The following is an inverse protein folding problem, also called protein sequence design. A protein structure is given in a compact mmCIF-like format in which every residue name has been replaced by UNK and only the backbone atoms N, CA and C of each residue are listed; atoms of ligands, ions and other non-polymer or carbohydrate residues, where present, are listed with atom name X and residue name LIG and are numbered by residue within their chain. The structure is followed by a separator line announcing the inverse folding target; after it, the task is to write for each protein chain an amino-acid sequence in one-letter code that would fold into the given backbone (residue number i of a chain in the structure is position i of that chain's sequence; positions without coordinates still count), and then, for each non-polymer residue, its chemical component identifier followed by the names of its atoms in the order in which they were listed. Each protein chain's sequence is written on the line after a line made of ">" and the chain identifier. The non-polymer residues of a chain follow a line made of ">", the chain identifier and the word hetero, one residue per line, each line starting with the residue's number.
data_IF_535357382040
#
_entry.id   IF_535357382040
#
_cell.length_a   1.000
_cell.length_b   1.000
_cell.length_c   1.000
_cell.angle_alpha   90.00
_cell.angle_beta   90.00
_cell.angle_gamma   90.00
#
_symmetry.space_group_name_H-M   'P 1'
#
loop_
_entity.id
_entity.type
_entity.pdbx_description
1 polymer ?
#
# COMPACT_ATOMS: atom_id res chain seq x y z
N UNK A 1 -22.97 23.68 -14.05
CA UNK A 1 -23.28 23.65 -12.78
C UNK A 1 -21.69 23.66 -12.06
N UNK A 2 -21.68 24.25 -11.16
CA UNK A 2 -20.23 24.00 -10.44
C UNK A 2 -21.10 23.05 -8.97
N UNK A 3 -20.66 21.89 -8.91
CA UNK A 3 -21.19 20.81 -7.91
C UNK A 3 -20.21 21.25 -6.50
N UNK A 4 -20.88 21.86 -5.93
CA UNK A 4 -20.55 22.34 -4.43
C UNK A 4 -19.75 21.11 -3.22
N UNK A 5 -18.65 20.83 -3.74
CA UNK A 5 -18.11 19.78 -2.35
C UNK A 5 -18.20 20.32 -1.45
N UNK A 6 -18.84 19.13 -0.59
CA UNK A 6 -19.52 19.52 1.01
C UNK A 6 -17.47 19.13 1.46
N UNK A 7 -17.91 19.42 2.83
CA UNK A 7 -16.94 18.90 3.75
C UNK A 7 -17.20 18.24 4.32
N UNK A 8 -18.60 17.28 4.42
CA UNK A 8 -18.86 15.62 4.29
C UNK A 8 -18.21 15.12 3.45
N UNK A 9 -18.09 15.28 2.35
CA UNK A 9 -17.36 14.09 0.89
C UNK A 9 -16.28 14.34 1.72
N UNK A 10 -14.86 15.68 1.99
CA UNK A 10 -13.55 15.33 2.00
C UNK A 10 -13.63 14.55 3.32
N UNK A 11 -14.16 14.62 4.64
CA UNK A 11 -14.37 13.58 5.44
C UNK A 11 -14.57 12.12 4.97
N UNK A 12 -15.49 11.93 4.21
CA UNK A 12 -15.68 10.57 3.66
C UNK A 12 -14.40 10.34 2.84
N UNK A 13 -14.12 10.88 1.71
CA UNK A 13 -13.14 10.39 1.69
C UNK A 13 -11.64 10.12 2.31
N UNK A 14 -11.36 11.29 3.02
CA UNK A 14 -10.39 11.47 4.09
C UNK A 14 -10.07 9.85 4.69
N UNK A 15 -11.44 9.60 5.19
CA UNK A 15 -11.93 7.94 5.82
C UNK A 15 -11.47 6.72 5.23
N UNK A 16 -11.99 6.72 4.27
CA UNK A 16 -11.57 5.85 3.05
C UNK A 16 -9.88 5.08 2.50
N UNK A 17 -9.69 6.82 2.90
CA UNK A 17 -7.98 6.94 2.34
C UNK A 17 -7.27 5.90 3.92
N UNK A 18 -7.75 5.86 5.28
CA UNK A 18 -7.33 5.35 6.07
C UNK A 18 -7.54 3.87 5.99
N UNK A 19 -8.77 3.61 5.56
CA UNK A 19 -8.47 2.75 5.83
C UNK A 19 -8.35 1.29 4.71
N UNK A 20 -7.66 2.35 2.89
CA UNK A 20 -7.59 1.84 2.32
C UNK A 20 -6.26 1.77 2.62
N UNK A 21 -5.39 2.32 3.42
CA UNK A 21 -3.49 2.73 4.60
C UNK A 21 -3.59 1.51 4.72
N UNK A 22 -4.65 0.77 5.84
CA UNK A 22 -4.40 -0.22 6.81
C UNK A 22 -4.59 -1.33 5.93
N UNK A 23 -5.38 -1.77 4.98
CA UNK A 23 -5.41 -2.81 4.23
C UNK A 23 -4.41 -2.93 3.25
N UNK A 24 -3.71 -1.84 3.01
CA UNK A 24 -2.62 -2.19 2.20
C UNK A 24 -1.63 -2.41 2.69
N UNK A 25 -1.37 -2.08 4.33
CA UNK A 25 -0.09 -2.61 5.12
C UNK A 25 -0.22 -4.16 5.16
N UNK A 26 -1.57 -4.19 6.15
CA UNK A 26 -1.97 -5.83 6.09
C UNK A 26 -1.15 -7.04 4.59
N UNK A 27 -1.89 -6.36 3.47
CA UNK A 27 -1.22 -7.18 2.31
C UNK A 27 -0.14 -6.98 2.19
N UNK A 28 0.64 -5.99 2.61
CA UNK A 28 2.10 -6.07 2.49
C UNK A 28 2.75 -7.32 3.55
N UNK A 29 2.36 -7.27 4.81
CA UNK A 29 2.72 -8.07 5.73
C UNK A 29 2.38 -9.60 5.61
N UNK A 30 1.31 -9.51 5.05
CA UNK A 30 0.76 -11.17 4.19
C UNK A 30 2.12 -11.74 3.18
N UNK A 31 2.36 -10.99 2.28
CA UNK A 31 3.27 -10.99 1.39
C UNK A 31 4.18 -11.10 1.87
N UNK A 32 5.38 -10.20 2.32
CA UNK A 32 6.28 -10.63 3.35
C UNK A 32 6.62 -11.75 4.04
N UNK A 33 5.67 -11.99 5.04
CA UNK A 33 5.18 -13.63 5.14
C UNK A 33 5.41 -14.78 3.73
N UNK A 34 5.34 -14.88 3.10
CA UNK A 34 4.50 -15.60 1.94
C UNK A 34 6.48 -15.27 1.21
N UNK A 35 7.24 -14.25 0.85
CA UNK A 35 8.28 -14.08 0.40
C UNK A 35 9.44 -13.89 1.01
N UNK A 36 9.18 -13.57 1.60
CA UNK A 36 10.86 -12.98 2.72
C UNK A 36 11.41 -14.27 3.20
N UNK A 37 10.51 -15.05 3.82
CA UNK A 37 10.56 -16.32 4.73
C UNK A 37 11.44 -17.63 3.43
N UNK A 38 10.92 -17.21 2.27
CA UNK A 38 11.63 -18.12 0.91
C UNK A 38 12.47 -17.46 0.31
N UNK A 39 13.04 -16.67 0.87
CA UNK A 39 13.91 -15.75 -0.51
C UNK A 39 15.87 -16.14 0.76
N UNK A 40 16.59 -16.22 -0.39
CA UNK A 40 18.00 -16.75 0.10
C UNK A 40 18.51 -15.30 0.16
N UNK A 41 19.48 -15.77 0.90
CA UNK A 41 20.63 -14.69 0.89
C UNK A 41 21.28 -13.88 -0.27
N UNK A 42 21.19 -15.12 -1.31
CA UNK A 42 21.29 -14.54 -2.68
C UNK A 42 20.90 -13.52 -3.40
N UNK A 43 19.27 -14.06 -3.60
CA UNK A 43 18.26 -13.41 -4.43
C UNK A 43 18.28 -11.90 -3.27
N UNK A 44 18.44 -11.94 -1.67
CA UNK A 44 18.14 -10.51 -0.96
C UNK A 44 19.06 -9.37 -1.00
N UNK A 45 20.43 -10.00 -1.49
CA UNK A 45 21.43 -9.51 -2.62
C UNK A 45 21.13 -8.49 -3.65
N UNK A 46 20.44 -9.52 -4.30
CA UNK A 46 20.00 -9.15 -5.90
C UNK A 46 18.83 -7.98 -5.79
N UNK A 47 18.02 -8.23 -4.87
CA UNK A 47 16.71 -7.75 -4.88
C UNK A 47 17.27 -6.35 -3.74
N UNK A 48 18.18 -6.05 -3.46
CA UNK A 48 18.92 -4.79 -2.39
C UNK A 48 17.67 -5.06 -1.44
N UNK A 49 17.60 -6.29 -0.51
CA UNK A 49 17.02 -5.96 0.13
C UNK A 49 17.53 -5.12 1.22
N UNK A 50 16.60 -4.38 2.26
CA UNK A 50 17.30 -3.36 2.89
C UNK A 50 15.93 -3.90 4.68
N UNK A 51 16.86 -4.14 5.41
CA UNK A 51 16.27 -4.74 6.81
C UNK A 51 15.97 -3.39 7.74
N UNK A 52 15.28 -3.47 8.49
CA UNK A 52 15.00 -2.23 9.98
C UNK A 52 14.88 -2.79 10.84
N UNK A 53 15.40 -2.13 11.66
CA UNK A 53 14.74 -2.92 13.11
C UNK A 53 13.64 -2.62 13.89
N UNK A 54 12.44 -3.26 12.79
CA UNK A 54 11.14 -3.12 13.39
C UNK A 54 10.69 -4.96 12.70
N UNK A 55 9.76 -5.26 13.95
CA UNK A 55 9.56 -7.09 13.74
C UNK A 55 8.47 -7.12 14.20
N UNK A 56 7.71 -7.97 13.06
CA UNK A 56 5.94 -8.55 13.58
C UNK A 56 5.98 -9.61 12.95
N UNK A 57 5.29 -10.95 13.81
CA UNK A 57 4.89 -12.31 14.16
C UNK A 57 6.17 -12.97 14.22
N UNK A 58 7.56 -12.40 14.33
CA UNK A 58 9.15 -12.97 14.21
C UNK A 58 9.54 -12.74 13.07
N UNK A 59 9.17 -11.89 12.33
CA UNK A 59 9.84 -11.63 10.66
C UNK A 59 10.17 -9.99 10.48
N UNK A 60 11.13 -9.96 10.07
CA UNK A 60 11.83 -8.12 10.45
C UNK A 60 11.19 -7.98 9.10
N UNK A 61 11.25 -6.72 9.27
CA UNK A 61 10.63 -6.04 7.91
C UNK A 61 11.77 -5.86 7.61
N UNK A 62 11.28 -5.90 6.08
CA UNK A 62 12.44 -6.00 4.68
C UNK A 62 11.78 -5.20 4.11
N UNK A 63 12.34 -4.14 2.82
CA UNK A 63 12.01 -3.61 1.78
C UNK A 63 13.05 -3.53 0.62
N UNK A 64 12.55 -4.72 -0.22
CA UNK A 64 12.81 -4.68 -1.19
C UNK A 64 12.25 -4.42 -3.02
N UNK A 65 12.88 -4.11 -3.86
CA UNK A 65 11.81 -4.21 -5.27
C UNK A 65 11.29 -5.00 -5.50
N UNK A 66 11.10 -6.68 -4.96
CA UNK A 66 10.02 -7.36 -5.51
C UNK A 66 8.84 -6.90 -4.60
N UNK A 67 9.08 -6.52 -3.33
CA UNK A 67 7.97 -6.21 -2.25
C UNK A 67 7.06 -4.93 -2.88
N UNK A 68 8.00 -3.89 -3.35
CA UNK A 68 7.64 -2.51 -3.67
C UNK A 68 6.88 -2.86 -5.10
N UNK A 69 7.04 -3.79 -5.94
CA UNK A 69 6.61 -4.28 -7.33
C UNK A 69 5.04 -5.35 -6.63
N UNK A 70 5.37 -5.69 -6.00
CA UNK A 70 4.33 -6.68 -5.62
C UNK A 70 2.84 -6.18 -5.28
N UNK A 71 3.33 -4.51 -3.98
CA UNK A 71 2.32 -3.73 -3.52
C UNK A 71 2.00 -2.95 -4.43
N UNK A 72 2.42 -2.17 -5.37
CA UNK A 72 2.12 -1.67 -6.59
C UNK A 72 0.79 -2.08 -7.38
N UNK A 73 1.64 -3.62 -7.76
CA UNK A 73 0.70 -4.31 -9.14
C UNK A 73 -0.38 -4.53 -8.53
N UNK A 74 -0.29 -5.37 -7.21
CA UNK A 74 -1.66 -6.41 -6.57
C UNK A 74 -2.75 -5.23 -6.34
N UNK A 75 -2.45 -3.89 -5.96
CA UNK A 75 -3.57 -2.92 -5.44
C UNK A 75 -3.49 -1.69 -6.31
N UNK A 76 -3.04 -1.89 -7.55
CA UNK A 76 -3.40 -0.74 -8.91
C UNK A 76 -4.20 -0.20 -9.07
N UNK A 77 -5.39 -1.02 -8.90
CA UNK A 77 -6.90 -0.46 -9.18
C UNK A 77 -7.57 0.11 -8.45
N UNK A 78 -7.12 -0.30 -7.20
CA UNK A 78 -7.70 0.08 -5.70
C UNK A 78 -7.38 1.60 -5.17
N UNK A 79 -6.02 2.19 -5.48
CA UNK A 79 -5.17 3.10 -5.50
C UNK A 79 -5.48 3.88 -6.34
N UNK A 80 -5.99 3.41 -7.67
CA UNK A 80 -6.31 4.63 -8.58
C UNK A 80 -7.94 4.79 -8.74
N UNK A 81 -8.26 4.11 -8.13
CA UNK A 81 -10.29 4.38 -7.56
C UNK A 81 -10.47 5.17 -6.76
N UNK A 82 -9.37 4.77 -5.67
CA UNK A 82 -9.70 6.07 -4.60
C UNK A 82 -9.35 7.17 -4.79
N UNK A 83 -7.85 7.32 -6.04
CA UNK A 83 -7.42 8.68 -6.22
C UNK A 83 -8.37 9.28 -6.95
N UNK A 84 -9.12 8.37 -7.86
CA UNK A 84 -9.86 8.74 -9.29
C UNK A 84 -11.54 9.34 -8.22
N UNK A 85 -11.83 8.79 -7.35
CA UNK A 85 -13.00 8.88 -5.77
C UNK A 85 -13.04 10.09 -5.20
N UNK A 86 -11.76 11.48 -5.55
CA UNK A 86 -11.21 12.34 -4.77
C UNK A 86 -12.51 13.32 -5.15
N UNK A 87 -12.95 13.77 -4.22
CA UNK A 87 -14.24 14.85 -4.42
C UNK A 87 -13.91 15.92 -5.49
N UNK A 88 -12.48 16.37 -5.52
CA UNK A 88 -12.65 17.77 -6.71
C UNK A 88 -12.24 17.00 -8.15
N UNK A 89 -11.84 15.65 -8.13
CA UNK A 89 -11.59 15.05 -9.47
C UNK A 89 -13.33 14.80 -10.27
N UNK A 90 -14.11 14.89 -9.20
CA UNK A 90 -15.77 14.58 -9.60
C UNK A 90 -16.93 15.85 -9.88
N UNK A 91 -15.92 17.10 -9.89
CA UNK A 91 -16.33 18.61 -10.31
C UNK A 91 -16.06 18.84 -11.83
N UNK A 92 -15.00 18.57 -12.22
CA UNK A 92 -14.47 18.83 -13.96
C UNK A 92 -15.07 18.11 -14.78
#
# INVERSE_FOLDING_TARGET
>A
MQRVISFEDIKKWHYEGQQLELELNENDWEYRKKICTKCTIEEQKKLHCLKVNNFKDGIQETHCDKLIHARTQKNKKKIEGYIESHPLRQGT
#
